data_IF_209168375778
#
_entry.id   IF_209168375778
#
_cell.length_a   1.000
_cell.length_b   1.000
_cell.length_c   1.000
_cell.angle_alpha   90.00
_cell.angle_beta   90.00
_cell.angle_gamma   90.00
#
_symmetry.space_group_name_H-M   'P 1'
#
loop_
_entity.id
_entity.type
_entity.pdbx_description
1 polymer ?
#
# COMPACT_ATOMS: atom_id res chain seq x y z
N UNK A 1 -10.26 4.63 2.34
CA UNK A 1 -10.83 3.46 1.13
C UNK A 1 -10.53 2.28 2.18
N UNK A 2 -11.79 1.44 1.71
CA UNK A 2 -11.31 -0.41 2.80
C UNK A 2 -11.45 -1.37 1.67
N UNK A 3 -10.60 -2.86 1.85
CA UNK A 3 -10.74 -3.92 0.58
C UNK A 3 -10.61 -4.91 1.54
N UNK A 4 -11.09 -5.63 0.92
CA UNK A 4 -11.27 -7.25 1.29
C UNK A 4 -10.43 -7.78 0.95
N UNK A 5 -9.59 -8.51 1.14
CA UNK A 5 -8.52 -9.35 0.91
C UNK A 5 -9.54 -11.03 0.22
N UNK A 6 -9.92 -11.08 -1.11
CA UNK A 6 -10.68 -12.14 -1.70
C UNK A 6 -9.87 -13.64 -2.26
N UNK A 7 -8.68 -13.18 -2.53
CA UNK A 7 -7.60 -13.94 -3.02
C UNK A 7 -5.99 -14.43 -2.74
N UNK A 8 -5.66 -15.23 -2.25
CA UNK A 8 -4.24 -15.51 -2.32
C UNK A 8 -3.67 -15.14 -3.17
N UNK A 9 -2.34 -14.87 -2.90
CA UNK A 9 -1.36 -15.07 -3.92
C UNK A 9 -0.53 -15.97 -4.02
N UNK A 10 -0.21 -16.49 -3.27
CA UNK A 10 0.29 -18.10 -3.14
C UNK A 10 -0.33 -19.15 -1.91
N UNK A 11 -0.37 -20.30 -1.82
CA UNK A 11 -0.78 -21.31 -0.90
C UNK A 11 -0.71 -20.71 0.47
N UNK A 12 0.66 -20.34 1.28
CA UNK A 12 1.36 -19.96 2.15
C UNK A 12 1.37 -18.58 2.24
N UNK A 13 0.66 -17.69 1.61
CA UNK A 13 0.69 -15.80 2.02
C UNK A 13 0.01 -16.20 3.31
N UNK A 14 0.92 -15.88 4.69
CA UNK A 14 0.61 -15.27 5.79
C UNK A 14 0.47 -13.71 5.87
N UNK A 15 0.87 -12.98 5.01
CA UNK A 15 1.04 -11.57 4.62
C UNK A 15 -0.65 -11.13 5.25
N UNK A 16 -1.44 -11.56 4.78
CA UNK A 16 -3.07 -11.22 4.96
C UNK A 16 -3.89 -12.07 5.09
N UNK A 17 -4.53 -12.20 6.06
CA UNK A 17 -5.97 -13.19 6.15
C UNK A 17 -7.03 -13.22 5.26
N UNK A 18 -6.97 -14.25 4.71
CA UNK A 18 -8.23 -14.09 3.82
C UNK A 18 -9.83 -13.98 4.45
N UNK A 19 -10.66 -13.41 3.56
CA UNK A 19 -11.62 -12.61 4.24
C UNK A 19 -11.95 -11.53 5.11
N UNK A 20 -10.27 -10.97 5.30
CA UNK A 20 -10.49 -9.57 6.51
C UNK A 20 -10.63 -8.25 5.41
N UNK A 21 -11.24 -7.31 6.26
CA UNK A 21 -11.02 -5.68 5.35
C UNK A 21 -9.77 -5.64 5.49
N UNK A 22 -9.26 -4.42 5.54
CA UNK A 22 -7.87 -3.99 5.22
C UNK A 22 -8.74 -1.89 4.98
N UNK A 23 -7.41 -1.82 5.75
CA UNK A 23 -7.43 -0.28 5.19
C UNK A 23 -6.26 0.43 4.49
N UNK A 24 -6.76 0.89 3.58
CA UNK A 24 -5.65 1.16 2.23
C UNK A 24 -4.70 2.58 2.66
N UNK A 25 -3.29 2.33 2.62
CA UNK A 25 -2.62 3.20 2.71
C UNK A 25 -1.77 4.19 1.49
N UNK A 26 -2.06 3.89 0.82
CA UNK A 26 -1.35 4.36 -0.80
C UNK A 26 -2.25 3.34 -1.67
N UNK A 27 -2.47 3.92 -2.42
CA UNK A 27 -2.89 3.28 -4.14
C UNK A 27 -1.81 4.23 -5.22
N UNK A 28 -1.16 3.24 -6.23
CA UNK A 28 0.05 3.60 -7.29
C UNK A 28 -1.24 2.72 -8.60
N UNK A 29 -1.43 3.71 -9.19
CA UNK A 29 -1.27 3.33 -10.70
C UNK A 29 -0.43 3.75 -11.66
N UNK A 30 -0.01 3.25 -12.51
CA UNK A 30 0.59 2.80 -14.10
C UNK A 30 0.31 2.67 -14.98
N UNK A 31 0.06 3.38 -15.95
CA UNK A 31 -0.53 3.43 -17.34
C UNK A 31 -0.90 1.65 -18.29
N UNK A 32 0.24 0.73 -17.69
CA UNK A 32 0.31 -0.31 -18.78
C UNK A 32 0.15 -1.77 -17.29
N UNK A 33 -0.22 -1.00 -16.43
CA UNK A 33 -0.95 -1.95 -14.91
C UNK A 33 -2.57 -2.62 -15.40
N UNK A 34 -2.85 -3.57 -15.94
CA UNK A 34 -4.21 -4.24 -15.54
C UNK A 34 -5.24 -3.43 -14.26
N UNK A 35 -4.42 -3.75 -13.17
CA UNK A 35 -5.14 -3.27 -11.56
C UNK A 35 -4.03 -2.09 -10.78
N UNK A 36 -4.31 -1.32 -10.56
CA UNK A 36 -3.53 -0.44 -9.41
C UNK A 36 -3.14 -1.18 -8.58
N UNK A 37 -1.86 -1.22 -7.78
CA UNK A 37 -1.66 -1.69 -6.54
C UNK A 37 -1.94 -0.96 -5.35
N UNK A 38 -1.90 -1.25 -4.19
CA UNK A 38 -2.27 -0.56 -2.96
C UNK A 38 -1.45 -1.09 -2.06
N UNK A 39 -0.93 -0.19 -1.04
CA UNK A 39 -0.15 -0.63 -0.24
C UNK A 39 -1.54 -0.64 1.30
N UNK A 40 -1.24 -1.78 2.25
CA UNK A 40 -1.80 -2.38 3.00
C UNK A 40 -1.06 -2.93 4.29
N UNK A 41 -1.69 -2.53 5.71
CA UNK A 41 -0.65 -3.20 6.87
C UNK A 41 -0.81 -4.43 6.73
N UNK A 42 0.34 -5.30 6.95
CA UNK A 42 0.43 -7.09 7.18
C UNK A 42 0.11 -7.11 8.07
N UNK A 43 -0.58 -8.37 8.67
CA UNK A 43 -1.47 -8.99 10.00
C UNK A 43 0.12 -10.09 10.51
N UNK A 44 1.11 -9.92 9.91
CA UNK A 44 2.05 -11.11 10.59
C UNK A 44 3.23 -10.42 10.77
N UNK A 45 3.73 -9.09 10.69
CA UNK A 45 5.18 -8.19 11.13
C UNK A 45 4.70 -6.79 11.43
N UNK A 46 3.42 -6.89 10.81
CA UNK A 46 2.59 -4.95 10.89
C UNK A 46 3.41 -4.39 9.81
N UNK A 47 4.17 -4.75 9.21
CA UNK A 47 4.98 -3.70 8.33
C UNK A 47 3.89 -3.18 7.12
N UNK A 48 3.96 -2.22 6.88
CA UNK A 48 3.21 -2.02 5.66
C UNK A 48 3.24 -2.43 3.97
N UNK A 49 2.91 -3.34 3.39
CA UNK A 49 3.47 -3.88 1.94
C UNK A 49 2.50 -3.39 0.96
N UNK A 50 2.98 -3.66 -0.31
CA UNK A 50 2.08 -3.17 -1.68
C UNK A 50 1.54 -4.50 -2.23
N UNK A 51 0.35 -4.68 -2.45
CA UNK A 51 -0.26 -5.71 -3.19
C UNK A 51 -1.02 -5.44 -4.26
N UNK A 52 -1.01 -6.09 -5.73
CA UNK A 52 -2.11 -6.10 -6.54
C UNK A 52 -3.44 -5.86 -5.93
N UNK A 53 -4.41 -4.53 -6.45
CA UNK A 53 -5.59 -4.70 -6.33
C UNK A 53 -6.99 -5.85 -6.57
N UNK A 54 -6.30 -6.72 -7.77
CA UNK A 54 -7.00 -8.10 -7.95
C UNK A 54 -7.15 -9.14 -7.24
N UNK A 55 -6.52 -8.52 -5.79
CA UNK A 55 -6.62 -9.83 -4.76
C UNK A 55 -7.72 -9.56 -3.86
N UNK A 56 -8.07 -8.34 -3.79
CA UNK A 56 -8.99 -7.61 -3.27
C UNK A 56 -10.50 -7.00 -3.92
N UNK A 57 -11.73 -7.32 -3.02
CA UNK A 57 -12.64 -6.02 -3.40
C UNK A 57 -12.73 -5.00 -2.71
N UNK A 58 -13.19 -4.25 -3.51
CA UNK A 58 -13.72 -2.58 -2.53
C UNK A 58 -14.51 -3.04 -2.08
N UNK A 59 -14.73 -2.35 -0.67
CA UNK A 59 -16.24 -2.08 0.66
C UNK A 59 -16.50 -0.87 0.61
N UNK A 60 -15.23 0.02 0.70
CA UNK A 60 -15.64 1.63 0.66
C UNK A 60 -14.27 1.89 -0.16
N UNK A 61 -14.77 2.53 -1.40
CA UNK A 61 -13.97 3.45 -2.11
C UNK A 61 -13.74 5.03 -1.98
N UNK A 62 -14.43 4.88 -0.52
CA UNK A 62 -13.81 6.87 -0.25
C UNK A 62 -12.64 6.87 0.34
N UNK A 63 -12.61 7.83 -0.52
CA UNK A 63 -10.74 8.91 -0.12
C UNK A 63 -10.91 9.85 0.82
N UNK A 64 -10.17 9.46 1.78
CA UNK A 64 -10.18 10.82 2.80
C UNK A 64 -9.94 11.84 2.23
N UNK A 65 -10.54 13.21 2.72
CA UNK A 65 -10.31 14.73 2.09
C UNK A 65 -8.82 15.11 2.52
N UNK A 66 -7.81 14.39 2.83
CA UNK A 66 -6.69 14.93 3.13
C UNK A 66 -5.45 13.93 2.00
N UNK A 67 -6.05 13.73 1.13
CA UNK A 67 -5.24 12.96 0.07
C UNK A 67 -5.22 13.20 -1.27
N UNK A 68 -4.10 13.64 -1.55
CA UNK A 68 -3.54 13.82 -2.93
C UNK A 68 -2.75 12.97 -3.69
N UNK A 69 -3.03 13.56 -5.36
CA UNK A 69 -2.37 12.88 -6.16
C UNK A 69 -1.09 13.13 -6.64
N UNK A 70 -0.20 12.63 -6.59
CA UNK A 70 1.20 13.27 -6.71
C UNK A 70 1.98 11.90 -8.04
N UNK A 71 2.41 12.75 -8.64
CA UNK A 71 3.37 11.66 -9.93
C UNK A 71 4.79 11.40 -9.33
N UNK A 72 4.52 10.02 -9.94
CA UNK A 72 6.14 9.31 -8.94
C UNK A 72 7.17 9.62 -9.81
N UNK A 73 8.59 10.43 -9.41
CA UNK A 73 9.28 9.99 -10.38
C UNK A 73 10.31 9.00 -11.09
N UNK A 74 9.44 8.34 -11.56
CA UNK A 74 9.54 6.50 -11.70
C UNK A 74 10.85 6.72 -13.00
N UNK A 75 10.91 7.88 -13.82
CA UNK A 75 11.23 8.22 -15.24
C UNK A 75 10.24 7.76 -16.60
N UNK A 76 8.68 7.07 -15.90
CA UNK A 76 7.83 6.74 -16.49
C UNK A 76 6.71 7.70 -16.50
N UNK A 77 5.96 8.46 -17.61
CA UNK A 77 4.99 9.26 -17.59
C UNK A 77 3.69 8.35 -17.11
N UNK A 78 3.16 9.16 -16.22
CA UNK A 78 1.71 8.60 -16.20
C UNK A 78 1.57 7.66 -14.93
N UNK A 79 2.69 7.54 -14.18
CA UNK A 79 2.65 6.97 -12.77
C UNK A 79 2.32 7.52 -12.00
N UNK A 80 1.15 7.51 -10.93
CA UNK A 80 0.52 8.28 -9.83
C UNK A 80 0.31 7.48 -8.81
N UNK A 81 0.81 8.42 -7.35
CA UNK A 81 0.10 7.61 -6.56
C UNK A 81 -0.64 8.53 -5.55
N UNK A 82 -1.59 7.82 -5.16
CA UNK A 82 -2.91 8.72 -4.14
C UNK A 82 -2.48 8.20 -2.89
N UNK A 83 -2.16 9.32 -1.56
CA UNK A 83 -2.02 8.98 -0.39
C UNK A 83 -1.96 10.14 0.26
N UNK A 84 -2.12 9.90 1.71
CA UNK A 84 -2.06 11.28 2.53
C UNK A 84 -1.37 12.38 2.33
N UNK A 85 -1.56 13.42 2.36
CA UNK A 85 -0.21 14.37 2.39
C UNK A 85 0.51 14.57 3.55
N UNK A 86 0.34 14.02 4.22
CA UNK A 86 1.23 13.56 5.13
C UNK A 86 2.39 12.47 4.89
N UNK A 87 2.17 11.28 4.29
CA UNK A 87 3.35 10.64 3.55
C UNK A 87 3.50 11.06 1.88
N UNK A 88 3.48 12.40 2.01
CA UNK A 88 4.59 12.69 1.03
C UNK A 88 5.97 12.76 1.37
N UNK A 89 7.30 13.74 0.74
CA UNK A 89 8.51 13.70 0.69
C UNK A 89 9.35 12.82 1.78
N UNK A 90 10.05 12.70 2.37
CA UNK A 90 10.42 11.69 2.98
C UNK A 90 10.14 10.76 4.21
N UNK A 91 8.69 10.86 4.02
CA UNK A 91 8.09 10.30 5.39
C UNK A 91 8.40 8.79 5.10
N UNK A 92 8.34 8.18 3.92
CA UNK A 92 8.55 6.79 3.58
C UNK A 92 10.50 6.36 3.79
N UNK A 93 11.42 7.43 3.34
CA UNK A 93 12.60 7.18 3.45
C UNK A 93 12.73 7.16 5.44
N UNK A 94 12.33 8.14 6.01
CA UNK A 94 12.45 8.42 7.55
C UNK A 94 11.72 7.29 8.09
N UNK A 95 10.48 6.80 7.89
CA UNK A 95 10.17 5.62 8.25
C UNK A 95 10.81 4.40 8.27
N UNK A 96 11.36 4.31 6.73
CA UNK A 96 12.04 2.67 6.74
C UNK A 96 13.76 2.88 7.43
N UNK A 97 13.71 4.07 7.53
CA UNK A 97 15.53 3.86 8.29
C UNK A 97 15.62 4.29 9.64
N UNK A 98 13.90 4.65 10.63
CA UNK A 98 13.89 4.08 11.61
C UNK A 98 13.66 2.38 12.05
N UNK A 99 13.03 2.06 11.19
CA UNK A 99 12.79 0.32 11.13
C UNK A 99 14.36 -0.20 11.16
N UNK A 100 15.28 0.09 10.20
CA UNK A 100 16.52 0.08 9.90
C UNK A 100 17.37 -0.35 11.68
N UNK A 101 17.37 0.86 12.42
CA UNK A 101 17.90 1.73 13.38
C UNK A 101 17.43 0.64 14.58
N UNK A 102 16.14 0.43 15.15
CA UNK A 102 15.92 -0.73 15.48
C UNK A 102 15.42 -1.98 15.45
N UNK A 103 16.12 -2.37 14.67
CA UNK A 103 16.37 -4.01 14.24
C UNK A 103 18.19 -4.10 14.86
N UNK A 104 19.24 -3.42 15.01
CA UNK A 104 20.57 -2.91 14.68
C UNK A 104 21.02 -3.12 16.68
N UNK A 105 20.33 -3.26 17.85
CA UNK A 105 20.30 -3.60 19.08
C UNK A 105 20.59 -4.83 19.20
N UNK A 106 21.94 -4.88 20.22
CA UNK A 106 22.48 -6.91 20.47
C UNK A 106 21.32 -7.17 21.59
#
# INVERSE_FOLDING_TARGET
MIVKHTKLRKPDDKALTLGKNYIVLIVDTEPNEQYPTICVRCDDDGTPAVFSLEFFDVVDPSIPTNWGWYELDSGIKGCYRLQPDEFSGDFWDDYHDVFKSSRSLP
#
